data_IF_321939831878
#
_entry.id   IF_321939831878
#
_cell.length_a   1.000
_cell.length_b   1.000
_cell.length_c   1.000
_cell.angle_alpha   90.00
_cell.angle_beta   90.00
_cell.angle_gamma   90.00
#
_symmetry.space_group_name_H-M   'P 1'
#
loop_
_entity.id
_entity.type
_entity.pdbx_description
1 polymer ?
#
# COMPACT_ATOMS: atom_id res chain seq x y z
N UNK A 1 -21.04 -26.42 -8.34
CA UNK A 1 -19.83 -27.16 -7.74
C UNK A 1 -19.32 -27.59 -9.48
N UNK A 2 -19.98 -28.61 -10.52
CA UNK A 2 -18.98 -29.49 -11.61
C UNK A 2 -18.44 -28.23 -12.09
N UNK A 3 -18.58 -26.92 -12.36
CA UNK A 3 -17.74 -25.49 -13.29
C UNK A 3 -16.55 -25.58 -12.65
N UNK A 4 -15.91 -25.79 -10.77
CA UNK A 4 -15.00 -25.48 -10.28
C UNK A 4 -13.44 -26.50 -10.85
N UNK A 5 -14.47 -27.48 -10.28
CA UNK A 5 -13.42 -28.72 -11.10
C UNK A 5 -13.36 -29.11 -12.18
N UNK A 6 -13.96 -28.60 -13.69
CA UNK A 6 -13.74 -28.57 -14.51
C UNK A 6 -12.52 -27.62 -14.93
N UNK A 7 -12.55 -26.42 -14.29
CA UNK A 7 -12.02 -25.42 -14.39
C UNK A 7 -10.32 -26.12 -13.77
N UNK A 8 -10.75 -26.41 -12.85
CA UNK A 8 -9.26 -27.28 -12.31
C UNK A 8 -8.57 -27.75 -13.39
N UNK A 9 -9.27 -29.00 -13.66
CA UNK A 9 -8.43 -29.59 -15.08
C UNK A 9 -7.69 -29.45 -15.85
N UNK A 10 -8.74 -28.21 -16.08
CA UNK A 10 -8.23 -27.40 -17.89
C UNK A 10 -6.71 -26.88 -17.77
N UNK A 11 -6.33 -25.95 -15.98
CA UNK A 11 -5.69 -25.08 -15.95
C UNK A 11 -4.17 -26.05 -15.36
N UNK A 12 -4.58 -27.31 -14.89
CA UNK A 12 -3.39 -28.55 -14.71
C UNK A 12 -2.85 -28.51 -16.07
N UNK A 13 -4.03 -28.93 -16.82
CA UNK A 13 -3.47 -29.53 -18.29
C UNK A 13 -2.49 -28.46 -18.84
N UNK A 14 -2.66 -27.07 -18.97
CA UNK A 14 -2.35 -25.98 -19.21
C UNK A 14 -0.61 -25.97 -19.10
N UNK A 15 -0.52 -25.79 -17.68
CA UNK A 15 0.14 -25.78 -16.64
C UNK A 15 1.58 -26.82 -17.57
N UNK A 16 0.77 -27.92 -17.23
CA UNK A 16 1.77 -29.46 -17.54
C UNK A 16 2.13 -29.19 -19.29
N UNK A 17 1.00 -28.42 -19.75
CA UNK A 17 1.67 -28.41 -20.92
C UNK A 17 2.93 -27.61 -21.18
N UNK A 18 2.64 -26.29 -20.91
CA UNK A 18 3.58 -24.89 -20.72
C UNK A 18 4.88 -24.98 -19.81
N UNK A 19 5.31 -26.33 -18.91
CA UNK A 19 6.13 -26.78 -17.92
C UNK A 19 7.43 -27.41 -19.16
N UNK A 20 7.02 -28.21 -19.93
CA UNK A 20 7.62 -28.99 -20.87
C UNK A 20 8.28 -27.99 -21.96
N UNK A 21 7.83 -26.30 -22.57
CA UNK A 21 8.43 -25.75 -22.93
C UNK A 21 9.37 -24.89 -22.25
N UNK A 22 10.33 -24.35 -23.45
CA UNK A 22 11.98 -23.74 -23.25
C UNK A 22 11.82 -22.25 -23.72
N UNK A 23 10.67 -22.14 -24.38
CA UNK A 23 10.71 -20.69 -25.27
C UNK A 23 9.41 -19.89 -24.52
N UNK A 24 8.85 -20.17 -23.14
CA UNK A 24 8.16 -19.48 -22.62
C UNK A 24 8.63 -18.53 -21.36
N UNK A 25 8.02 -18.24 -20.37
CA UNK A 25 8.42 -17.45 -18.87
C UNK A 25 7.74 -18.40 -18.02
N UNK A 26 6.81 -19.51 -18.52
CA UNK A 26 5.89 -19.75 -17.31
C UNK A 26 5.08 -18.80 -16.99
N UNK A 27 4.22 -17.84 -17.63
CA UNK A 27 3.56 -16.90 -16.95
C UNK A 27 2.20 -17.17 -17.59
N UNK A 28 1.02 -17.22 -16.38
CA UNK A 28 -0.57 -17.24 -17.30
C UNK A 28 -0.65 -16.23 -17.79
N UNK A 29 -0.66 -15.31 -17.70
CA UNK A 29 -1.24 -14.03 -18.49
C UNK A 29 -0.59 -13.88 -19.80
N UNK A 30 0.83 -13.96 -19.60
CA UNK A 30 1.61 -13.53 -21.11
C UNK A 30 2.01 -14.85 -21.84
N UNK A 31 1.81 -15.75 -21.52
CA UNK A 31 2.05 -17.27 -21.97
C UNK A 31 1.05 -17.96 -22.43
N UNK A 32 0.19 -18.79 -21.67
CA UNK A 32 -0.83 -19.40 -21.29
C UNK A 32 -2.32 -18.98 -21.42
N UNK A 33 -2.65 -17.96 -21.30
CA UNK A 33 -3.84 -17.23 -21.80
C UNK A 33 -3.99 -16.89 -23.12
N UNK A 34 -2.65 -16.33 -23.62
CA UNK A 34 -2.48 -15.53 -25.23
C UNK A 34 -2.87 -16.69 -26.33
N UNK A 35 -1.73 -18.02 -25.61
CA UNK A 35 -2.12 -19.18 -26.59
C UNK A 35 -3.73 -19.84 -26.36
N UNK A 36 -4.32 -20.11 -25.12
CA UNK A 36 -5.79 -20.36 -25.20
C UNK A 36 -7.02 -19.13 -25.92
N UNK A 37 -6.33 -18.33 -26.06
CA UNK A 37 -7.29 -17.03 -27.09
C UNK A 37 -6.98 -17.45 -28.26
N UNK A 38 -5.81 -17.72 -28.56
CA UNK A 38 -5.60 -18.22 -30.47
C UNK A 38 -6.06 -19.49 -30.28
N UNK A 39 -6.44 -20.11 -29.71
CA UNK A 39 -7.30 -21.44 -29.66
C UNK A 39 -8.74 -21.49 -29.61
N UNK A 40 -9.02 -20.09 -29.35
CA UNK A 40 -10.34 -20.14 -29.14
C UNK A 40 -11.18 -20.37 -28.14
N UNK A 41 -10.04 -20.91 -27.20
CA UNK A 41 -10.62 -21.65 -25.83
C UNK A 41 -10.76 -20.82 -24.85
N UNK A 42 -10.57 -19.46 -24.54
CA UNK A 42 -11.53 -18.61 -24.06
C UNK A 42 -12.16 -17.47 -23.85
N UNK A 43 -13.03 -17.15 -23.47
CA UNK A 43 -13.90 -16.05 -23.65
C UNK A 43 -14.00 -14.90 -22.46
N UNK A 44 -13.89 -13.70 -22.96
CA UNK A 44 -13.77 -12.88 -21.69
C UNK A 44 -15.03 -12.47 -21.06
N UNK A 45 -14.86 -12.71 -19.55
CA UNK A 45 -16.17 -12.54 -18.78
C UNK A 45 -16.36 -10.90 -18.46
N UNK A 46 -17.11 -9.92 -18.83
CA UNK A 46 -17.24 -9.06 -18.00
C UNK A 46 -17.42 -8.45 -16.63
N UNK A 47 -16.75 -8.04 -16.08
CA UNK A 47 -16.09 -8.02 -14.25
C UNK A 47 -17.41 -6.84 -14.10
N UNK A 48 -18.69 -7.18 -14.03
CA UNK A 48 -19.80 -5.74 -13.86
C UNK A 48 -20.72 -6.12 -12.88
N UNK A 49 -21.31 -5.12 -12.28
CA UNK A 49 -22.45 -5.13 -11.52
C UNK A 49 -23.32 -5.75 -11.95
N UNK A 50 -24.33 -6.72 -11.80
CA UNK A 50 -25.33 -7.13 -12.55
C UNK A 50 -26.76 -6.39 -12.29
N UNK A 51 -27.00 -5.75 -11.56
CA UNK A 51 -27.77 -4.33 -11.39
C UNK A 51 -27.66 -3.79 -11.95
N UNK A 52 -26.84 -2.88 -11.99
CA UNK A 52 -26.40 -1.56 -12.28
C UNK A 52 -25.47 -1.26 -13.74
N UNK A 53 -24.75 -2.81 -13.93
CA UNK A 53 -23.94 -2.88 -15.29
C UNK A 53 -22.57 -2.01 -15.66
N UNK A 54 -22.62 -0.89 -13.89
CA UNK A 54 -21.57 -0.63 -14.15
C UNK A 54 -20.23 -1.49 -14.13
N UNK A 55 -18.93 -0.85 -14.37
CA UNK A 55 -17.82 -1.88 -14.07
C UNK A 55 -17.79 -2.29 -12.25
N UNK A 56 -17.22 -3.47 -11.84
CA UNK A 56 -16.95 -3.29 -10.57
C UNK A 56 -15.66 -3.02 -10.21
N UNK A 57 -15.32 -2.57 -9.08
CA UNK A 57 -13.90 -1.95 -9.05
C UNK A 57 -12.96 -3.08 -9.31
N UNK A 58 -11.63 -2.69 -9.83
CA UNK A 58 -10.74 -3.75 -10.05
C UNK A 58 -9.28 -3.05 -10.46
N UNK A 59 -8.80 -2.85 -9.72
CA UNK A 59 -7.35 -2.67 -10.00
C UNK A 59 -5.74 -3.32 -10.14
N UNK A 60 -4.88 -3.38 -11.13
CA UNK A 60 -3.61 -3.95 -11.17
C UNK A 60 -3.24 -3.60 -10.31
N UNK A 61 -1.95 -4.10 -9.12
CA UNK A 61 -1.15 -3.24 -8.24
C UNK A 61 0.36 -4.00 -8.44
N UNK A 62 0.46 -4.76 -9.88
CA UNK A 62 2.04 -5.14 -10.10
C UNK A 62 3.32 -4.36 -10.30
N UNK A 63 2.74 -2.99 -9.65
CA UNK A 63 4.32 -1.83 -10.03
C UNK A 63 4.23 -1.32 -8.28
N UNK A 64 5.09 -0.64 -8.29
CA UNK A 64 5.00 0.33 -6.80
C UNK A 64 4.29 1.52 -7.26
N UNK A 65 4.15 1.94 -8.37
CA UNK A 65 2.95 3.22 -8.42
C UNK A 65 1.81 2.98 -8.72
N UNK A 66 1.33 1.71 -9.03
CA UNK A 66 0.35 1.42 -9.39
C UNK A 66 -0.73 1.18 -7.32
N UNK A 67 0.79 0.57 -7.09
CA UNK A 67 0.69 0.40 -5.61
C UNK A 67 -0.29 0.99 -4.75
N UNK A 68 0.95 2.37 -4.84
CA UNK A 68 1.00 3.48 -4.35
C UNK A 68 -0.07 4.53 -4.43
N UNK A 69 -0.78 4.66 -5.81
CA UNK A 69 -2.22 4.74 -6.02
C UNK A 69 -3.53 4.25 -5.76
N UNK A 70 -3.36 2.70 -5.76
CA UNK A 70 -4.82 2.55 -5.30
C UNK A 70 -4.95 2.35 -3.23
N UNK A 71 -3.86 2.62 -2.90
CA UNK A 71 -4.05 3.18 -1.48
C UNK A 71 -4.00 4.55 -1.26
N UNK A 72 -3.38 5.57 -2.15
CA UNK A 72 -3.73 7.02 -1.84
C UNK A 72 -5.35 7.25 -2.72
N UNK A 73 -6.21 6.82 -3.30
CA UNK A 73 -7.53 6.65 -3.66
C UNK A 73 -8.20 6.06 -2.40
N UNK A 74 -7.55 5.50 -1.48
CA UNK A 74 -8.37 5.15 0.06
C UNK A 74 -8.64 6.14 0.75
N UNK A 75 -7.53 7.33 0.72
CA UNK A 75 -7.50 8.31 1.49
C UNK A 75 -8.50 9.76 0.81
N UNK A 76 -8.84 9.50 -0.91
CA UNK A 76 -9.55 10.42 -0.95
C UNK A 76 -11.07 10.92 -0.56
N UNK A 77 -11.23 11.68 -0.67
CA UNK A 77 -13.25 12.11 -0.20
C UNK A 77 -14.23 11.02 -0.94
N UNK A 78 -13.47 10.44 -1.98
CA UNK A 78 -14.47 9.51 -2.46
C UNK A 78 -14.01 8.64 -3.19
N UNK A 79 -13.63 7.57 -2.59
CA UNK A 79 -12.24 6.85 -2.99
C UNK A 79 -13.76 5.88 -3.74
N UNK A 80 -12.84 5.40 -4.93
CA UNK A 80 -13.39 4.75 -5.89
C UNK A 80 -13.57 3.32 -5.39
N UNK A 81 -13.23 2.54 -4.17
CA UNK A 81 -13.62 1.38 -3.70
C UNK A 81 -13.93 2.21 -2.09
N UNK A 82 -14.96 1.35 -1.48
CA UNK A 82 -15.27 1.85 0.09
C UNK A 82 -15.08 1.33 1.35
N UNK A 83 -14.03 1.59 1.69
CA UNK A 83 -13.67 0.22 3.12
C UNK A 83 -14.52 0.67 4.53
N UNK A 84 -15.46 1.46 4.22
CA UNK A 84 -16.62 1.81 5.14
C UNK A 84 -17.89 1.38 4.56
N UNK A 85 -18.03 0.53 3.45
CA UNK A 85 -19.39 -0.18 2.58
C UNK A 85 -19.76 -1.16 3.59
N UNK A 86 -20.71 -1.36 4.55
CA UNK A 86 -21.22 -2.07 5.18
C UNK A 86 -22.05 -3.13 4.81
N UNK A 87 -22.19 -3.09 3.38
CA UNK A 87 -22.76 -4.44 2.99
C UNK A 87 -21.63 -5.84 2.19
N UNK A 88 -20.09 -4.77 2.37
CA UNK A 88 -19.17 -5.59 1.58
C UNK A 88 -18.25 -5.39 2.86
N UNK A 89 -18.42 -5.84 3.83
CA UNK A 89 -17.31 -6.19 5.08
C UNK A 89 -16.70 -6.61 4.62
N UNK A 90 -14.93 -6.12 4.61
CA UNK A 90 -13.31 -6.90 4.45
C UNK A 90 -12.96 -7.40 5.97
N UNK A 91 -13.21 -8.76 5.95
CA UNK A 91 -12.87 -9.95 7.20
C UNK A 91 -11.29 -10.36 7.32
N UNK A 92 -10.54 -9.55 7.54
CA UNK A 92 -8.89 -9.92 8.25
C UNK A 92 -8.69 -10.37 9.21
N UNK A 93 -8.48 -11.29 9.61
CA UNK A 93 -7.45 -10.91 10.65
C UNK A 93 -6.84 -9.83 11.11
N UNK A 94 -6.94 -9.49 12.36
CA UNK A 94 -5.94 -8.51 12.99
C UNK A 94 -6.07 -8.89 14.43
N UNK A 95 -4.43 -8.75 15.09
CA UNK A 95 -4.13 -8.92 16.30
C UNK A 95 -4.89 -7.85 17.17
N UNK A 96 -5.28 -8.01 18.14
CA UNK A 96 -5.70 -6.39 19.45
C UNK A 96 -5.26 -6.12 19.48
N UNK A 97 -5.64 -4.51 19.19
CA UNK A 97 -4.19 -3.32 19.78
C UNK A 97 -5.66 -2.25 20.11
N UNK A 98 -5.20 -1.25 20.84
CA UNK A 98 -5.56 -0.11 21.63
C UNK A 98 -6.19 0.80 20.17
N UNK A 99 -6.82 1.48 20.45
CA UNK A 99 -7.55 2.64 19.55
C UNK A 99 -6.40 3.30 18.73
N UNK A 100 -6.65 3.91 18.04
CA UNK A 100 -5.59 4.98 17.78
C UNK A 100 -5.52 6.34 18.27
N UNK A 101 -4.42 7.21 18.53
CA UNK A 101 -4.44 8.05 19.59
C UNK A 101 -3.66 9.28 18.79
N UNK A 102 -4.33 10.70 18.72
CA UNK A 102 -3.79 11.98 18.92
C UNK A 102 -3.15 12.78 20.07
N UNK A 103 -2.52 13.03 20.60
CA UNK A 103 -2.18 13.94 21.26
C UNK A 103 -1.26 15.16 21.28
N UNK A 104 -1.36 16.17 22.15
CA UNK A 104 -0.10 17.13 22.24
C UNK A 104 1.25 16.36 22.51
N UNK A 105 2.18 16.95 21.36
CA UNK A 105 3.63 16.84 21.68
C UNK A 105 3.55 18.18 22.85
N UNK A 106 4.93 17.80 23.82
CA UNK A 106 5.31 18.87 24.98
C UNK A 106 6.38 19.84 23.78
N UNK A 107 6.68 21.44 24.16
CA UNK A 107 7.70 22.02 23.73
C UNK A 107 7.57 23.00 25.18
N UNK A 108 9.20 23.70 25.07
CA UNK A 108 9.28 24.73 26.27
C UNK A 108 8.20 25.60 26.11
N UNK A 109 7.75 26.04 24.97
CA UNK A 109 6.96 27.53 24.99
C UNK A 109 5.45 27.14 25.03
N UNK A 110 5.10 25.60 25.19
CA UNK A 110 3.78 25.30 25.13
C UNK A 110 3.52 23.74 24.47
N UNK A 111 2.34 23.48 24.26
CA UNK A 111 1.77 22.47 24.05
C UNK A 111 1.53 22.46 21.92
N UNK A 112 2.29 21.45 21.56
CA UNK A 112 1.49 21.05 19.72
C UNK A 112 0.84 20.06 19.40
N UNK A 113 -0.12 20.92 18.83
CA UNK A 113 -1.14 19.21 18.28
C UNK A 113 -0.59 17.94 17.64
N UNK A 114 -1.33 17.14 17.87
CA UNK A 114 -0.52 16.02 16.99
C UNK A 114 -1.95 16.43 15.62
N UNK A 115 -1.71 16.33 14.25
CA UNK A 115 -3.13 16.42 13.20
C UNK A 115 -2.91 15.85 12.46
N UNK A 116 -4.45 15.45 12.23
CA UNK A 116 -4.46 14.03 10.94
C UNK A 116 -5.76 15.08 10.09
N UNK A 117 -5.38 15.14 8.86
CA UNK A 117 -6.24 15.79 7.97
C UNK A 117 -6.39 14.65 6.67
N UNK A 118 -7.78 14.28 5.70
CA UNK A 118 -7.78 13.76 4.84
C UNK A 118 -6.56 12.44 4.71
N UNK A 119 -6.49 11.63 5.94
CA UNK A 119 -6.29 10.38 6.49
C UNK A 119 -6.53 9.21 6.61
N UNK A 120 -6.23 7.99 6.63
CA UNK A 120 -6.83 6.39 7.21
C UNK A 120 -5.29 6.31 8.08
N UNK A 121 -5.98 5.98 9.98
CA UNK A 121 -5.19 5.57 10.65
C UNK A 121 -5.48 4.73 11.18
N UNK A 122 -4.70 3.33 11.12
CA UNK A 122 -4.84 2.16 11.72
C UNK A 122 -4.68 1.98 13.37
N UNK A 123 -5.28 1.33 14.19
CA UNK A 123 -4.98 0.74 15.40
C UNK A 123 -4.20 0.80 16.12
N UNK A 124 -3.87 1.42 17.69
CA UNK A 124 -2.06 1.04 18.09
C UNK A 124 -1.66 2.37 17.29
N UNK A 125 -2.39 3.08 16.40
CA UNK A 125 -0.85 4.43 16.16
C UNK A 125 -1.31 5.53 17.04
N UNK A 126 -0.35 5.92 17.38
CA UNK A 126 -0.08 7.38 18.08
C UNK A 126 0.51 8.63 17.28
N UNK A 127 -0.29 9.47 17.02
CA UNK A 127 0.41 10.72 16.93
C UNK A 127 0.09 11.95 17.85
N UNK A 128 1.95 12.27 18.36
CA UNK A 128 1.79 12.94 19.27
C UNK A 128 3.11 14.46 18.84
N UNK A 129 2.03 15.24 18.65
CA UNK A 129 2.25 16.63 17.96
C UNK A 129 3.18 16.52 16.89
N UNK A 130 2.89 15.44 16.04
CA UNK A 130 3.20 15.45 14.54
C UNK A 130 2.16 16.23 14.01
N UNK A 131 2.41 15.99 12.49
CA UNK A 131 1.21 16.57 11.55
C UNK A 131 1.38 15.05 10.43
N UNK A 132 0.13 15.29 9.72
CA UNK A 132 0.08 13.95 9.06
C UNK A 132 -1.02 14.71 7.87
N UNK A 133 -1.12 14.16 6.68
CA UNK A 133 -1.70 14.51 5.75
C UNK A 133 -1.93 13.78 4.50
N UNK A 134 -2.95 13.51 4.18
CA UNK A 134 -3.45 12.57 2.72
C UNK A 134 -2.49 11.50 2.93
N UNK A 135 -2.61 10.64 3.76
CA UNK A 135 -1.25 9.19 4.26
C UNK A 135 -2.24 8.22 4.93
N UNK A 136 -1.45 6.96 4.52
CA UNK A 136 -2.36 5.67 5.35
C UNK A 136 -1.06 5.22 6.42
N UNK A 137 -1.80 5.20 7.54
CA UNK A 137 -0.54 4.63 8.80
C UNK A 137 -1.36 3.27 9.14
N UNK A 138 -0.05 2.30 9.12
CA UNK A 138 -0.78 0.95 9.51
C UNK A 138 -0.40 0.90 11.32
N UNK A 139 -1.20 -0.29 11.52
CA UNK A 139 -0.79 -0.31 13.07
C UNK A 139 0.35 0.11 13.99
N UNK A 140 0.10 0.29 14.94
CA UNK A 140 1.09 0.94 16.07
C UNK A 140 2.18 1.59 15.38
N UNK A 141 1.84 2.41 13.94
CA UNK A 141 2.75 3.53 13.80
C UNK A 141 2.83 4.67 14.99
N UNK A 142 3.98 5.12 15.17
CA UNK A 142 4.12 6.76 16.07
C UNK A 142 4.79 7.67 15.12
N UNK A 143 3.83 8.81 15.47
CA UNK A 143 4.28 10.14 14.64
C UNK A 143 4.57 11.21 15.45
N UNK A 144 6.11 11.52 15.95
CA UNK A 144 6.66 11.78 17.17
C UNK A 144 6.40 13.71 16.51
N UNK A 145 6.59 14.29 17.56
CA UNK A 145 6.61 15.48 17.47
C UNK A 145 7.38 16.34 16.79
N UNK A 146 6.85 17.73 15.93
CA UNK A 146 7.40 18.30 15.00
C UNK A 146 7.54 17.43 13.70
N UNK A 147 7.30 16.26 13.47
CA UNK A 147 7.63 15.71 12.04
C UNK A 147 6.12 15.75 11.18
N UNK A 148 6.25 15.36 9.86
CA UNK A 148 5.32 15.78 8.99
C UNK A 148 5.70 14.84 8.28
N UNK A 149 3.99 14.20 7.81
CA UNK A 149 4.32 12.65 6.87
C UNK A 149 3.12 13.13 5.83
N UNK A 150 3.20 13.77 4.47
CA UNK A 150 2.77 13.77 3.57
C UNK A 150 2.57 13.25 2.53
N UNK A 151 1.54 12.53 1.80
CA UNK A 151 1.31 11.95 0.63
C UNK A 151 2.00 10.28 0.78
N UNK A 152 1.78 9.46 1.65
CA UNK A 152 2.88 8.44 2.06
C UNK A 152 1.81 7.18 2.86
N UNK A 153 2.56 6.27 2.83
CA UNK A 153 1.77 4.81 3.26
C UNK A 153 3.12 4.48 4.07
N UNK A 154 2.95 4.18 5.20
CA UNK A 154 3.31 4.04 6.34
C UNK A 154 2.56 2.60 7.30
N UNK A 155 3.25 1.69 6.85
CA UNK A 155 2.88 -0.12 7.34
C UNK A 155 3.17 0.03 8.71
N UNK A 156 2.74 -1.08 9.28
CA UNK A 156 2.84 -1.99 10.95
C UNK A 156 4.34 -0.93 11.24
N UNK A 157 4.22 -0.98 12.63
CA UNK A 157 5.10 -0.47 13.22
C UNK A 157 6.22 0.82 13.22
N UNK A 158 5.68 1.42 12.21
CA UNK A 158 6.71 2.65 11.72
C UNK A 158 6.60 3.54 12.27
N UNK A 159 8.03 4.22 12.76
CA UNK A 159 8.03 5.11 14.00
C UNK A 159 9.19 6.39 13.30
N UNK A 160 8.46 7.50 13.11
CA UNK A 160 8.76 9.12 12.96
C UNK A 160 9.28 9.14 13.90
N UNK A 161 10.43 9.90 13.68
CA UNK A 161 11.24 10.73 14.43
C UNK A 161 10.88 11.84 14.30
N UNK A 162 11.15 12.64 15.60
CA UNK A 162 10.71 13.79 15.74
C UNK A 162 11.59 14.89 14.78
N UNK A 163 11.21 15.94 14.16
CA UNK A 163 11.13 17.12 13.21
C UNK A 163 11.98 16.23 11.73
N UNK A 164 11.33 14.78 11.91
CA UNK A 164 11.56 14.04 10.53
C UNK A 164 10.12 14.18 9.50
N UNK A 165 10.53 14.25 8.39
CA UNK A 165 9.99 14.66 7.24
C UNK A 165 9.77 13.68 6.45
N UNK A 166 8.48 12.95 5.71
CA UNK A 166 7.91 12.05 5.04
C UNK A 166 7.44 12.62 3.63
N UNK A 167 7.24 12.54 2.66
CA UNK A 167 6.78 12.69 1.69
C UNK A 167 6.94 11.83 0.45
N UNK A 168 5.14 11.25 -0.21
CA UNK A 168 5.25 10.22 -1.64
C UNK A 168 6.22 9.59 -1.28
N UNK A 169 6.25 8.66 0.17
CA UNK A 169 6.50 7.31 0.29
C UNK A 169 5.85 6.05 0.57
N UNK A 170 6.59 5.10 0.20
CA UNK A 170 5.77 3.64 1.32
C UNK A 170 6.83 3.13 2.30
N UNK A 171 6.94 3.17 3.24
CA UNK A 171 7.91 2.79 4.44
C UNK A 171 6.85 1.47 4.80
N UNK A 172 8.21 0.21 4.58
CA UNK A 172 7.59 -0.93 4.99
C UNK A 172 8.00 -0.87 6.48
N UNK A 173 7.14 -2.06 7.10
CA UNK A 173 6.69 -2.41 8.17
C UNK A 173 8.58 -2.22 8.95
N UNK A 174 8.19 -1.86 10.53
CA UNK A 174 9.12 -1.70 11.46
C UNK A 174 10.84 -0.78 10.72
N UNK A 175 10.12 -0.11 10.45
CA UNK A 175 11.15 0.98 9.98
C UNK A 175 11.25 1.96 11.11
N UNK A 176 12.53 2.42 11.75
CA UNK A 176 12.53 3.98 12.19
C UNK A 176 12.99 4.87 11.49
N UNK A 177 12.36 6.04 11.44
CA UNK A 177 13.17 7.09 10.76
C UNK A 177 13.30 7.71 12.03
N UNK A 178 15.02 8.49 11.86
CA UNK A 178 15.43 8.79 12.79
C UNK A 178 15.21 10.35 12.67
N UNK A 179 15.48 11.41 13.79
CA UNK A 179 15.15 12.48 13.96
C UNK A 179 15.67 13.54 13.01
N UNK A 180 14.81 14.37 12.29
CA UNK A 180 15.43 14.88 11.78
C UNK A 180 15.65 14.76 9.99
N UNK A 181 15.33 13.54 10.19
CA UNK A 181 15.39 12.91 8.85
C UNK A 181 14.39 13.58 7.59
N UNK A 182 14.92 13.78 6.16
CA UNK A 182 13.91 13.93 5.27
C UNK A 182 14.28 13.10 4.34
N UNK A 183 12.86 12.42 4.00
CA UNK A 183 12.71 11.69 3.04
C UNK A 183 11.77 11.74 1.56
N UNK A 184 11.97 11.84 0.58
CA UNK A 184 11.02 12.18 -0.35
C UNK A 184 11.11 13.99 -1.27
N UNK A 185 12.26 14.51 -0.76
CA UNK A 185 12.64 16.29 -0.96
C UNK A 185 13.45 16.26 -1.56
N UNK A 186 14.79 15.23 -1.62
CA UNK A 186 15.72 15.51 -2.62
C UNK A 186 15.89 14.08 -3.51
N UNK A 187 15.26 13.95 -4.88
CA UNK A 187 15.15 13.21 -5.89
C UNK A 187 16.87 12.26 -5.85
N UNK A 188 17.77 13.13 -5.65
CA UNK A 188 19.00 12.58 -5.84
C UNK A 188 19.78 11.60 -4.35
N UNK A 189 19.50 12.80 -3.69
CA UNK A 189 19.66 11.46 -2.35
C UNK A 189 19.01 10.65 -1.74
N UNK A 190 17.53 10.67 -2.19
CA UNK A 190 16.64 9.41 -2.21
C UNK A 190 17.42 8.53 -3.22
N UNK A 191 17.50 8.55 -4.16
CA UNK A 191 17.76 7.44 -4.94
C UNK A 191 19.19 7.02 -5.09
N UNK A 192 19.89 7.68 -4.34
CA UNK A 192 21.40 7.13 -3.68
C UNK A 192 20.95 6.06 -2.48
N UNK A 193 20.36 6.36 -1.88
CA UNK A 193 19.50 5.19 -0.37
C UNK A 193 18.75 4.43 -0.54
N UNK A 194 17.69 5.01 -1.25
CA UNK A 194 16.72 4.12 -1.53
C UNK A 194 16.17 3.63 -3.04
N UNK A 195 15.13 2.72 -3.01
CA UNK A 195 14.70 2.62 -4.58
C UNK A 195 13.69 3.77 -4.86
N UNK A 196 13.54 4.40 -5.73
CA UNK A 196 12.54 5.27 -6.55
C UNK A 196 11.65 4.39 -7.12
N UNK A 197 10.56 4.47 -7.36
CA UNK A 197 9.77 4.33 -8.74
C UNK A 197 9.52 5.51 -9.58
N UNK A 198 9.46 4.97 -10.81
CA UNK A 198 9.29 5.47 -12.37
C UNK A 198 8.78 6.56 -12.23
N UNK A 199 7.80 6.71 -11.15
CA UNK A 199 6.35 7.65 -10.80
C UNK A 199 7.12 8.53 -9.50
N UNK A 200 8.37 8.49 -8.89
CA UNK A 200 8.88 9.38 -7.85
C UNK A 200 8.53 8.94 -6.37
N UNK A 201 8.06 7.65 -6.06
CA UNK A 201 7.85 7.36 -4.76
C UNK A 201 8.88 6.76 -4.30
N UNK A 202 9.31 6.98 -3.21
CA UNK A 202 10.77 6.57 -2.68
C UNK A 202 10.06 5.58 -1.54
N UNK A 203 10.25 4.48 -1.37
CA UNK A 203 10.37 2.93 -1.16
C UNK A 203 11.47 2.72 -0.14
N UNK A 204 11.38 2.63 1.45
CA UNK A 204 12.12 2.27 2.35
C UNK A 204 11.66 0.81 2.73
N UNK A 205 12.47 -0.27 2.46
CA UNK A 205 12.45 -1.67 2.56
C UNK A 205 11.92 -2.23 4.23
N UNK A 206 11.70 -3.12 4.41
CA UNK A 206 11.48 -3.38 5.76
C UNK A 206 12.57 -3.96 6.26
N UNK A 207 12.22 -3.35 7.54
CA UNK A 207 13.45 -3.52 8.66
C UNK A 207 15.01 -2.59 8.42
N UNK A 208 14.75 -2.03 7.53
CA UNK A 208 16.05 -0.96 7.09
C UNK A 208 16.05 -0.30 8.23
N UNK A 209 17.70 -0.30 8.46
CA UNK A 209 18.24 0.61 9.29
C UNK A 209 18.90 1.96 8.88
N UNK A 210 18.00 2.99 9.81
CA UNK A 210 18.20 4.36 9.05
C UNK A 210 18.96 5.18 9.77
N UNK A 211 19.67 4.49 10.91
CA UNK A 211 20.28 5.30 11.96
C UNK A 211 22.18 5.39 11.49
N UNK A 212 22.58 4.70 10.60
CA UNK A 212 23.96 5.02 10.02
C UNK A 212 23.80 5.82 8.80
N UNK A 213 22.41 6.25 8.49
CA UNK A 213 22.24 7.41 7.46
C UNK A 213 22.12 8.74 7.27
N UNK A 214 22.28 9.01 8.79
CA UNK A 214 22.67 10.10 9.34
C UNK A 214 23.50 11.04 9.28
#
# INVERSE_FOLDING_TARGET
>A
TESSAASDVYKRQELSRDVKRTDTRHDFGRDIIPALVERGEVHAYPFRDETSGEPIYWRDIGTLDSYYAANMDLVSRRPSFDLYDESWLFRAWQPPVPPCKSVHGFTEDGTLPGTVEDSIVAGGAVISGGHVERSLLGRGVRVNSFSRVTDSILMDSVEVGRYAKVKNCIIDKNVSIPEGMEIGFDAEKDGRLFKVSAGGIVVVPKEMDLSELT
#
